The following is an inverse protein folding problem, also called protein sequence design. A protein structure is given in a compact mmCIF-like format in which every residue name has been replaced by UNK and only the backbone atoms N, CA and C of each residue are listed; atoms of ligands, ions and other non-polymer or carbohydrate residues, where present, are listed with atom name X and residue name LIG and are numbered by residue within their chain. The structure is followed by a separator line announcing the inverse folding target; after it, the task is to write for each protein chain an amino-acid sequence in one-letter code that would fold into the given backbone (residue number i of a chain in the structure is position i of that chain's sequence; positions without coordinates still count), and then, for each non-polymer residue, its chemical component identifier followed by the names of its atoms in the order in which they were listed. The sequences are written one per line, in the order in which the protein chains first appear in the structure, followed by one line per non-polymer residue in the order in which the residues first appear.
data_IF_117133502197
#
_entry.id   IF_117133502197
#
_cell.length_a   1.000
_cell.length_b   1.000
_cell.length_c   1.000
_cell.angle_alpha   90.00
_cell.angle_beta   90.00
_cell.angle_gamma   90.00
#
_symmetry.space_group_name_H-M   'P 1'
#
loop_
_entity.id
_entity.type
_entity.pdbx_description
1 polymer ?
#
# COMPACT_ATOMS: atom_id res chain seq x y z
N UNK A 1 -27.56 -1.38 3.66
CA UNK A 1 -27.87 -1.09 1.85
C UNK A 1 -27.64 0.01 1.70
N UNK A 2 -28.12 1.30 2.52
CA UNK A 2 -27.79 2.92 2.69
C UNK A 2 -26.38 3.38 2.81
N UNK A 3 -25.74 2.19 3.72
CA UNK A 3 -24.05 2.85 4.18
C UNK A 3 -23.23 2.24 2.38
N UNK A 4 -23.49 1.16 2.03
CA UNK A 4 -23.01 0.61 0.93
C UNK A 4 -23.33 1.88 -0.25
N UNK A 5 -24.33 2.11 -0.41
CA UNK A 5 -24.26 3.21 -1.85
C UNK A 5 -23.59 4.29 -1.61
N UNK A 6 -23.97 5.01 -0.31
CA UNK A 6 -23.10 6.09 0.35
C UNK A 6 -21.79 6.02 -0.04
N UNK A 7 -20.92 4.83 0.18
CA UNK A 7 -19.78 4.80 -0.15
C UNK A 7 -19.53 4.91 -1.56
N UNK A 8 -20.22 3.95 -2.38
CA UNK A 8 -20.11 4.11 -4.06
C UNK A 8 -20.63 5.82 -4.34
N UNK A 9 -21.53 6.20 -3.68
CA UNK A 9 -21.70 7.94 -4.16
C UNK A 9 -20.61 8.91 -3.51
N UNK A 10 -19.87 8.18 -2.26
CA UNK A 10 -18.56 9.37 -2.17
C UNK A 10 -17.31 9.43 -2.75
N UNK A 11 -16.95 8.19 -3.25
CA UNK A 11 -15.87 7.44 -4.23
C UNK A 11 -16.20 8.47 -6.02
N UNK A 12 -17.67 7.97 -6.00
CA UNK A 12 -17.71 8.78 -7.26
C UNK A 12 -17.51 9.94 -7.35
N UNK A 13 -18.23 10.68 -6.33
CA UNK A 13 -17.83 12.25 -6.10
C UNK A 13 -16.44 12.90 -6.13
N UNK A 14 -15.84 12.42 -5.43
CA UNK A 14 -14.69 12.51 -5.38
C UNK A 14 -13.15 12.14 -6.21
N UNK A 15 -13.21 10.92 -6.30
CA UNK A 15 -12.95 10.64 -7.52
C UNK A 15 -13.32 9.92 -9.03
N UNK A 16 -12.90 11.01 -10.05
CA UNK A 16 -13.44 10.58 -11.40
C UNK A 16 -13.00 10.87 -12.57
N UNK A 17 -13.24 10.06 -13.17
CA UNK A 17 -12.42 9.90 -14.84
C UNK A 17 -13.16 11.37 -15.09
N UNK A 18 -12.26 11.96 -16.02
CA UNK A 18 -11.03 12.25 -16.80
C UNK A 18 -10.22 13.17 -15.44
N UNK A 19 -10.70 13.23 -14.00
CA UNK A 19 -9.87 13.85 -13.31
C UNK A 19 -9.01 13.45 -12.59
N UNK A 20 -7.49 14.27 -12.42
CA UNK A 20 -6.26 13.42 -11.92
C UNK A 20 -6.00 12.90 -11.01
N UNK A 21 -6.97 13.38 -9.59
CA UNK A 21 -6.24 12.85 -8.57
C UNK A 21 -7.35 12.26 -8.11
N UNK A 22 -6.68 11.07 -6.82
CA UNK A 22 -7.92 10.60 -6.36
C UNK A 22 -8.48 11.63 -5.37
N UNK A 23 -9.27 10.57 -4.20
CA UNK A 23 -9.65 10.84 -3.20
C UNK A 23 -8.75 10.92 -1.99
N UNK A 24 -8.31 12.34 -1.19
CA UNK A 24 -8.02 12.59 -0.65
C UNK A 24 -8.33 12.19 1.11
N UNK A 25 -7.62 12.21 2.14
CA UNK A 25 -8.22 11.83 3.49
C UNK A 25 -9.89 12.39 3.63
N UNK A 26 -10.30 13.56 3.10
CA UNK A 26 -11.68 13.95 3.09
C UNK A 26 -12.09 14.14 1.67
N UNK A 27 -11.58 12.90 0.78
CA UNK A 27 -12.34 12.77 -0.35
C UNK A 27 -12.08 14.46 -1.52
N UNK A 28 -13.06 15.19 -1.06
CA UNK A 28 -12.87 16.56 -1.83
C UNK A 28 -13.62 17.36 -0.80
N UNK A 29 -14.07 16.99 -0.09
CA UNK A 29 -14.56 18.11 1.22
C UNK A 29 -14.01 18.61 2.21
N UNK A 30 -13.28 20.12 2.10
CA UNK A 30 -12.74 19.95 3.36
C UNK A 30 -13.23 21.62 3.17
N UNK A 31 -13.40 21.97 4.51
CA UNK A 31 -14.24 23.41 4.70
C UNK A 31 -12.52 24.88 5.54
N UNK A 32 -11.82 23.62 5.38
CA UNK A 32 -10.55 24.88 6.16
C UNK A 32 -9.05 24.67 5.21
N UNK A 33 -8.83 25.79 5.21
CA UNK A 33 -7.20 25.48 4.83
C UNK A 33 -5.77 24.95 5.54
N UNK A 34 -6.22 24.78 7.36
CA UNK A 34 -6.00 23.58 7.89
C UNK A 34 -6.71 22.88 8.53
N UNK A 35 -6.36 21.60 7.45
CA UNK A 35 -7.27 20.07 7.70
C UNK A 35 -6.65 19.24 8.56
N UNK A 36 -7.14 18.32 8.96
CA UNK A 36 -6.89 17.57 10.12
C UNK A 36 -5.41 16.75 8.82
N UNK A 37 -4.52 16.78 9.43
CA UNK A 37 -3.50 15.95 8.32
C UNK A 37 -3.13 16.63 7.04
N UNK A 38 -3.69 17.87 6.81
CA UNK A 38 -3.32 17.99 5.42
C UNK A 38 -4.59 17.66 4.72
N UNK A 39 -5.59 16.92 4.66
CA UNK A 39 -6.53 16.11 3.97
C UNK A 39 -5.53 15.58 2.96
N UNK A 40 -4.15 15.27 3.09
CA UNK A 40 -3.12 14.82 2.00
C UNK A 40 -3.50 13.40 1.50
N UNK A 41 -2.58 12.60 1.33
CA UNK A 41 -2.68 11.32 0.92
C UNK A 41 -1.67 10.05 2.09
N UNK A 42 -2.39 10.01 2.55
CA UNK A 42 -1.53 8.98 3.28
C UNK A 42 -1.95 7.36 2.91
N UNK A 43 -0.54 7.71 2.78
CA UNK A 43 -0.26 5.52 1.98
C UNK A 43 0.12 4.19 2.60
N UNK A 44 0.09 4.47 4.50
CA UNK A 44 0.32 3.60 5.02
C UNK A 44 -1.00 2.88 5.81
N UNK A 45 -2.04 3.34 5.42
CA UNK A 45 -3.64 2.26 5.13
C UNK A 45 -4.96 3.21 4.33
N UNK A 46 -4.64 4.66 4.02
CA UNK A 46 -5.90 5.20 3.97
C UNK A 46 -6.26 5.49 2.37
N UNK A 47 -5.43 5.67 2.09
CA UNK A 47 -5.09 6.07 0.84
C UNK A 47 -6.19 4.71 0.13
N UNK A 48 -5.59 3.69 0.10
CA UNK A 48 -5.30 1.80 -0.07
C UNK A 48 -7.06 1.62 0.22
N UNK A 49 -7.50 1.99 1.70
CA UNK A 49 -8.82 1.89 2.13
C UNK A 49 -10.14 2.43 1.44
N UNK A 50 -9.42 3.97 0.84
CA UNK A 50 -10.44 4.05 0.26
C UNK A 50 -10.91 3.86 -1.12
N UNK A 51 -9.76 3.00 -1.24
CA UNK A 51 -10.38 2.50 -2.96
C UNK A 51 -10.70 0.61 -3.03
N UNK A 52 -10.68 0.11 -1.45
CA UNK A 52 -10.73 -1.28 -1.79
C UNK A 52 -12.05 -2.11 -2.08
N UNK A 53 -13.17 -0.54 -2.24
CA UNK A 53 -14.51 -1.19 -2.09
C UNK A 53 -14.42 -0.67 -3.72
N UNK A 54 -13.69 -0.34 -4.88
CA UNK A 54 -13.91 0.44 -6.02
C UNK A 54 -14.72 -0.42 -6.98
N UNK A 55 -13.12 -1.81 -6.92
CA UNK A 55 -13.54 -2.67 -7.91
C UNK A 55 -14.83 -3.80 -7.66
N UNK A 56 -14.61 -4.13 -6.70
CA UNK A 56 -16.16 -5.05 -6.42
C UNK A 56 -17.20 -4.09 -6.44
N UNK A 57 -17.60 -2.87 -6.33
CA UNK A 57 -18.48 -2.03 -6.35
C UNK A 57 -18.49 -1.71 -8.31
N UNK A 58 -18.04 -2.35 -8.68
CA UNK A 58 -17.93 -2.23 -10.75
C UNK A 58 -17.78 -0.63 -10.61
N UNK A 59 -16.88 -0.19 -9.84
CA UNK A 59 -16.04 1.43 -9.51
C UNK A 59 -14.87 1.54 -10.79
N UNK A 60 -14.46 0.82 -11.11
CA UNK A 60 -13.01 0.70 -11.94
C UNK A 60 -13.14 1.73 -12.92
N UNK A 61 -13.85 1.30 -13.54
CA UNK A 61 -13.51 2.64 -14.96
C UNK A 61 -13.96 4.07 -14.79
N UNK A 62 -14.48 4.57 -13.74
CA UNK A 62 -14.91 6.00 -13.76
C UNK A 62 -14.26 6.30 -12.53
N UNK A 63 -13.66 5.50 -11.16
CA UNK A 63 -13.20 5.93 -10.34
C UNK A 63 -11.76 5.47 -9.79
N UNK A 64 -10.82 4.29 -10.78
CA UNK A 64 -9.82 4.46 -10.43
C UNK A 64 -8.45 4.84 -11.46
N UNK A 65 -9.28 5.52 -12.48
CA UNK A 65 -8.71 6.59 -13.38
C UNK A 65 -7.56 7.36 -12.84
N UNK A 66 -8.22 8.49 -11.72
CA UNK A 66 -7.33 9.24 -10.73
C UNK A 66 -6.27 8.96 -10.31
N UNK A 67 -6.58 7.66 -9.56
CA UNK A 67 -5.68 6.79 -8.76
C UNK A 67 -4.43 6.36 -9.18
N UNK A 68 -4.64 5.84 -10.60
CA UNK A 68 -3.95 5.47 -11.56
C UNK A 68 -2.85 6.60 -11.84
N UNK A 69 -3.10 7.86 -12.37
CA UNK A 69 -2.77 9.04 -13.01
C UNK A 69 -1.93 9.68 -11.77
N UNK A 70 -2.18 9.42 -10.42
CA UNK A 70 -1.77 9.58 -8.95
C UNK A 70 -0.59 8.64 -8.86
N UNK A 71 -0.69 7.49 -8.72
CA UNK A 71 0.44 6.22 -8.51
C UNK A 71 1.78 6.45 -10.03
N UNK A 72 1.38 7.17 -10.96
CA UNK A 72 2.41 7.20 -11.95
C UNK A 72 3.24 8.79 -11.72
N UNK A 73 2.71 9.92 -11.57
CA UNK A 73 2.62 10.48 -10.85
C UNK A 73 3.88 10.70 -9.46
N UNK A 74 3.54 9.79 -8.70
CA UNK A 74 4.22 9.36 -7.60
C UNK A 74 5.54 8.65 -7.42
N UNK A 75 5.47 7.86 -8.90
CA UNK A 75 6.21 6.51 -9.08
C UNK A 75 7.29 7.47 -10.65
N UNK A 76 6.92 8.79 -10.65
CA UNK A 76 7.68 9.90 -11.64
C UNK A 76 9.02 10.53 -10.98
N UNK A 77 9.16 12.09 -11.04
CA UNK A 77 10.05 12.71 -10.71
C UNK A 77 10.30 12.30 -9.31
N UNK A 78 9.35 12.46 -8.04
CA UNK A 78 9.36 12.47 -7.03
C UNK A 78 9.67 11.29 -6.43
N UNK A 79 9.22 10.17 -6.67
CA UNK A 79 9.09 9.26 -5.44
C UNK A 79 10.96 8.55 -6.82
N UNK A 80 11.43 8.45 -7.40
CA UNK A 80 12.63 8.56 -8.43
C UNK A 80 13.54 9.31 -7.85
N UNK A 81 13.57 10.72 -7.57
CA UNK A 81 14.40 11.60 -6.69
C UNK A 81 14.45 10.76 -5.30
N UNK A 82 13.61 10.62 -4.64
CA UNK A 82 13.54 10.19 -3.66
C UNK A 82 13.89 9.35 -3.38
N UNK A 83 13.95 7.70 -4.23
CA UNK A 83 15.04 6.53 -4.07
C UNK A 83 16.33 6.80 -4.10
N UNK A 84 16.81 7.51 -5.48
CA UNK A 84 17.97 8.29 -5.36
C UNK A 84 18.94 8.96 -4.60
N UNK A 85 17.89 10.03 -4.46
CA UNK A 85 18.77 10.72 -2.82
C UNK A 85 19.28 10.14 -1.47
N UNK A 86 17.69 9.56 -0.89
CA UNK A 86 17.91 8.97 0.13
C UNK A 86 18.35 7.76 0.48
N UNK A 87 18.35 6.67 -0.89
CA UNK A 87 19.07 5.57 -0.27
C UNK A 87 19.70 4.58 -1.62
N UNK A 88 20.02 6.18 -2.66
CA UNK A 88 21.03 5.60 -3.81
C UNK A 88 20.54 4.40 -4.49
N UNK A 89 19.26 3.96 -4.65
CA UNK A 89 18.69 3.11 -5.45
C UNK A 89 17.98 3.58 -6.77
N UNK A 90 17.62 2.44 -7.66
CA UNK A 90 17.19 2.59 -9.16
C UNK A 90 15.53 2.83 -8.49
N UNK A 91 14.60 2.58 -9.69
CA UNK A 91 13.42 2.81 -9.19
C UNK A 91 13.12 4.05 -8.56
N UNK A 92 11.77 3.60 -8.32
CA UNK A 92 10.90 4.73 -7.26
C UNK A 92 10.57 4.10 -5.65
N UNK A 93 10.40 5.16 -4.77
CA UNK A 93 10.02 5.18 -3.62
C UNK A 93 8.98 6.15 -2.96
N UNK A 94 8.11 5.59 -1.98
CA UNK A 94 7.31 6.61 -1.28
C UNK A 94 6.53 6.23 0.07
N UNK A 95 6.86 7.19 0.75
CA UNK A 95 6.81 6.94 2.24
C UNK A 95 5.44 6.93 2.65
N UNK A 96 5.35 7.09 4.07
CA UNK A 96 3.73 6.90 5.15
C UNK A 96 2.64 7.68 3.87
N UNK A 97 3.27 9.40 3.95
CA UNK A 97 2.68 10.20 3.24
C UNK A 97 3.01 11.26 2.33
N UNK A 98 2.48 11.89 1.59
CA UNK A 98 2.76 12.75 0.84
C UNK A 98 1.27 13.53 0.02
N UNK A 99 1.47 14.34 -0.74
CA UNK A 99 0.74 15.60 -1.00
C UNK A 99 0.67 15.63 -2.27
N UNK A 100 -0.30 16.86 -2.61
CA UNK A 100 -0.44 17.02 -4.45
C UNK A 100 0.48 17.04 -5.47
N UNK A 101 1.98 17.33 -4.63
CA UNK A 101 3.12 17.12 -5.57
C UNK A 101 3.66 15.81 -5.61
N UNK A 102 3.02 14.83 -5.45
CA UNK A 102 3.77 13.47 -5.82
C UNK A 102 4.74 13.28 -5.13
N UNK A 103 5.42 14.23 -3.64
CA UNK A 103 6.97 13.26 -3.42
C UNK A 103 6.76 12.34 -2.59
N UNK A 104 7.74 11.45 -2.91
CA UNK A 104 7.93 10.35 -2.49
C UNK A 104 8.94 10.19 -0.82
N UNK A 105 9.16 11.44 -0.40
CA UNK A 105 9.73 12.02 0.71
C UNK A 105 9.38 11.41 1.84
N UNK A 106 9.93 11.85 3.11
CA UNK A 106 9.49 11.35 4.61
C UNK A 106 8.81 13.02 4.79
N UNK A 107 7.44 12.68 5.17
CA UNK A 107 6.53 13.75 5.99
C UNK A 107 6.39 13.93 7.26
N UNK A 108 6.99 14.72 7.34
CA UNK A 108 6.36 14.70 9.37
C UNK A 108 7.54 13.98 10.42
N UNK A 109 7.73 13.19 11.43
CA UNK A 109 8.62 12.65 12.33
C UNK A 109 8.75 11.20 11.33
N UNK A 110 9.48 10.56 11.23
CA UNK A 110 10.26 9.49 11.25
C UNK A 110 9.39 7.83 11.74
N UNK A 111 9.26 8.29 13.03
CA UNK A 111 8.52 7.09 13.46
C UNK A 111 6.57 6.91 12.96
N UNK A 112 6.20 7.64 12.14
CA UNK A 112 5.08 7.38 11.39
C UNK A 112 5.25 7.66 10.00
N UNK A 113 6.44 8.40 9.54
CA UNK A 113 6.27 8.61 8.22
C UNK A 113 7.57 7.39 7.39
N UNK A 114 8.05 6.88 7.91
CA UNK A 114 9.38 5.97 7.46
C UNK A 114 9.01 4.68 7.06
N UNK A 115 8.08 4.57 6.19
CA UNK A 115 7.20 3.23 5.61
C UNK A 115 7.47 3.16 3.98
N UNK A 116 9.14 2.67 3.83
CA UNK A 116 9.29 2.30 2.42
C UNK A 116 8.49 1.83 1.58
N UNK A 117 7.77 0.70 1.81
CA UNK A 117 6.73 -0.57 1.86
C UNK A 117 5.52 0.47 1.44
N UNK A 118 4.82 1.48 1.93
CA UNK A 118 3.75 2.15 1.53
C UNK A 118 3.16 2.54 0.37
N UNK A 119 4.44 3.32 -0.63
CA UNK A 119 4.03 3.64 -1.81
C UNK A 119 3.93 2.11 -2.60
N UNK A 120 4.70 1.31 -2.44
CA UNK A 120 4.80 -0.28 -2.93
C UNK A 120 3.38 -0.79 -2.77
N UNK A 121 2.74 -1.02 -2.02
CA UNK A 121 1.40 -1.45 -1.26
C UNK A 121 0.22 -0.44 -2.14
N UNK A 122 0.22 0.91 -2.26
CA UNK A 122 -0.81 1.93 -2.91
C UNK A 122 -0.83 1.17 -4.39
N UNK A 123 0.51 1.02 -4.84
CA UNK A 123 0.64 0.50 -6.49
C UNK A 123 0.18 -0.56 -6.45
N UNK A 124 -0.16 -1.79 -5.31
CA UNK A 124 -0.81 -3.40 -5.55
C UNK A 124 -2.23 -2.84 -6.17
N UNK A 125 -2.97 -1.99 -6.01
CA UNK A 125 -4.54 -1.77 -6.10
C UNK A 125 -4.33 -1.49 -7.96
N UNK A 126 -3.47 -1.15 -8.70
CA UNK A 126 -3.36 -0.93 -10.12
C UNK A 126 -3.51 -2.25 -10.48
N UNK A 127 -2.75 -3.47 -9.60
CA UNK A 127 -3.06 -4.99 -10.54
C UNK A 127 -4.13 -5.31 -9.84
N UNK A 128 -4.60 -5.30 -9.09
CA UNK A 128 -6.04 -5.69 -8.35
C UNK A 128 -7.24 -5.03 -9.06
N UNK A 129 -7.28 -3.86 -9.64
CA UNK A 129 -8.01 -3.29 -10.98
C UNK A 129 -7.87 -4.39 -12.21
N UNK A 130 -6.46 -4.49 -12.46
CA UNK A 130 -6.28 -6.04 -13.48
C UNK A 130 -6.87 -6.92 -13.35
N UNK A 131 -6.36 -7.64 -12.51
CA UNK A 131 -7.02 -8.66 -11.98
C UNK A 131 -8.88 -9.22 -12.11
N UNK A 132 -9.53 -8.07 -11.17
CA UNK A 132 -10.50 -8.08 -11.28
C UNK A 132 -11.54 -8.10 -12.73
N UNK A 133 -10.73 -6.92 -13.33
CA UNK A 133 -11.84 -6.97 -14.32
C UNK A 133 -11.25 -8.57 -15.11
N UNK A 134 -10.39 -8.86 -15.40
CA UNK A 134 -9.74 -10.19 -15.43
C UNK A 134 -11.20 -11.31 -15.26
N UNK A 135 -11.32 -11.22 -14.30
CA UNK A 135 -12.47 -12.14 -13.52
C UNK A 135 -13.64 -11.97 -14.23
N UNK A 136 -14.14 -10.54 -13.99
CA UNK A 136 -15.18 -10.16 -14.64
C UNK A 136 -16.29 -10.36 -15.89
N UNK A 137 -14.74 -10.57 -16.71
CA UNK A 137 -15.02 -10.94 -18.21
C UNK A 137 -15.01 -12.18 -18.58
N UNK A 138 -14.10 -13.08 -17.29
CA UNK A 138 -14.45 -14.60 -17.68
C UNK A 138 -16.06 -14.91 -17.48
N UNK A 139 -16.09 -14.26 -15.92
CA UNK A 139 -17.92 -14.88 -15.05
C UNK A 139 -19.14 -14.12 -15.88
N UNK A 140 -18.16 -13.24 -17.32
CA UNK A 140 -19.84 -12.62 -17.99
C UNK A 140 -19.64 -13.70 -19.73
N UNK A 141 -19.16 -13.74 -20.07
CA UNK A 141 -18.26 -14.18 -21.26
C UNK A 141 -18.73 -16.18 -21.06
N UNK A 142 -18.41 -16.70 -19.97
CA UNK A 142 -18.68 -18.48 -20.21
C UNK A 142 -17.35 -18.83 -21.51
N UNK A 143 -17.02 -18.22 -22.01
CA UNK A 143 -15.92 -18.73 -22.50
C UNK A 143 -14.58 -17.54 -22.82
N UNK A 144 -12.99 -17.41 -22.17
CA UNK A 144 -12.10 -17.11 -22.68
C UNK A 144 -11.98 -15.25 -23.50
N UNK A 145 -12.97 -14.65 -23.05
CA UNK A 145 -12.29 -13.53 -23.53
C UNK A 145 -11.89 -12.30 -22.54
N UNK A 146 -10.41 -12.46 -23.14
CA UNK A 146 -9.56 -11.91 -22.48
C UNK A 146 -9.80 -10.17 -22.69
N UNK A 147 -10.08 -9.31 -21.38
CA UNK A 147 -10.20 -8.02 -21.46
C UNK A 147 -9.78 -7.42 -22.55
N UNK A 148 -10.28 -6.23 -23.18
CA UNK A 148 -10.35 -5.59 -24.50
C UNK A 148 -8.85 -4.74 -24.63
N UNK A 149 -8.55 -5.40 -25.50
CA UNK A 149 -7.21 -4.76 -25.74
C UNK A 149 -7.11 -3.33 -25.64
N UNK A 150 -6.72 -1.90 -25.28
CA UNK A 150 -7.01 -0.22 -25.43
C UNK A 150 -8.01 0.23 -24.36
N UNK A 151 -8.65 -0.48 -23.77
CA UNK A 151 -9.60 -0.01 -22.76
C UNK A 151 -8.65 0.59 -21.47
N UNK A 152 -8.98 1.09 -20.24
CA UNK A 152 -8.27 1.26 -19.01
C UNK A 152 -8.35 0.42 -17.79
N UNK A 153 -7.63 -0.08 -17.23
CA UNK A 153 -7.09 -1.82 -16.57
C UNK A 153 -7.58 -2.91 -17.44
N UNK A 154 -7.11 -2.87 -19.20
CA UNK A 154 -6.91 -4.05 -20.13
C UNK A 154 -5.54 -4.02 -20.40
N UNK A 155 -5.25 -4.97 -21.28
CA UNK A 155 -3.73 -5.87 -20.90
C UNK A 155 -2.92 -4.52 -21.50
N UNK A 156 -3.51 -3.58 -22.52
CA UNK A 156 -2.58 -2.61 -22.92
C UNK A 156 -2.43 -1.64 -21.88
N UNK A 157 -3.01 -1.17 -21.05
CA UNK A 157 -3.22 -0.26 -19.91
C UNK A 157 -2.00 -1.48 -18.98
N UNK A 158 -2.66 -2.07 -18.68
CA UNK A 158 -1.37 -2.56 -18.00
C UNK A 158 -0.15 -3.04 -18.13
N UNK A 159 0.10 -3.08 -19.52
CA UNK A 159 1.59 -3.13 -19.91
C UNK A 159 2.07 -1.60 -19.98
N UNK A 160 1.71 -0.86 -20.62
CA UNK A 160 1.98 0.50 -20.94
C UNK A 160 2.00 1.10 -19.71
N UNK A 161 1.41 1.00 -18.91
CA UNK A 161 1.08 2.34 -17.94
C UNK A 161 1.34 1.30 -16.31
N UNK A 162 0.74 0.50 -16.19
CA UNK A 162 0.84 -0.02 -14.11
C UNK A 162 1.88 -0.73 -14.20
N UNK A 163 2.29 -1.62 -15.33
CA UNK A 163 3.50 -2.59 -15.22
C UNK A 163 4.98 -1.61 -14.97
N UNK A 164 5.43 -0.25 -15.44
CA UNK A 164 6.20 0.32 -15.36
C UNK A 164 6.69 0.89 -14.05
N UNK A 165 5.17 1.18 -13.30
CA UNK A 165 5.21 1.37 -11.89
C UNK A 165 5.65 0.45 -10.75
N UNK A 166 4.91 -0.57 -11.46
CA UNK A 166 5.47 -1.89 -10.48
C UNK A 166 6.64 -2.65 -10.26
N UNK A 167 7.32 -2.12 -11.49
CA UNK A 167 9.14 -2.75 -11.96
C UNK A 167 9.35 -1.82 -11.01
N UNK A 168 9.27 -0.22 -11.25
CA UNK A 168 10.20 0.62 -10.43
C UNK A 168 9.76 0.66 -9.23
N UNK A 169 9.08 -0.21 -8.41
CA UNK A 169 8.89 -0.43 -6.93
C UNK A 169 10.12 -1.33 -6.75
N UNK A 170 9.88 -2.37 -7.46
CA UNK A 170 11.09 -3.91 -7.60
C UNK A 170 12.27 -3.63 -7.47
N UNK A 171 12.14 -2.65 -8.58
CA UNK A 171 13.71 -2.15 -8.74
C UNK A 171 14.25 -1.30 -7.36
N UNK A 172 13.52 -0.83 -7.01
CA UNK A 172 13.83 -0.24 -5.45
C UNK A 172 13.88 -1.29 -4.84
N UNK A 173 12.83 -2.14 -4.54
CA UNK A 173 13.32 -3.08 -3.29
C UNK A 173 14.68 -4.05 -3.73
N UNK A 174 14.53 -4.41 -4.93
CA UNK A 174 15.81 -5.36 -5.43
C UNK A 174 17.40 -4.71 -4.91
N UNK A 175 17.34 -3.61 -4.59
CA UNK A 175 18.59 -2.45 -4.62
C UNK A 175 18.58 -1.96 -2.28
N UNK A 176 17.15 -2.07 -2.41
CA UNK A 176 17.04 -1.60 -1.30
C UNK A 176 17.01 -2.80 0.46
N UNK A 177 16.59 -4.21 -0.27
CA UNK A 177 17.05 -5.43 0.78
C UNK A 177 18.34 -5.38 0.93
N UNK A 178 18.70 -5.55 2.28
CA UNK A 178 19.77 -6.24 2.41
C UNK A 178 19.49 -7.69 3.10
N UNK A 179 21.02 -8.53 2.63
CA UNK A 179 20.92 -10.03 3.58
C UNK A 179 21.20 -9.85 5.31
N UNK A 180 20.30 -10.70 6.04
CA UNK A 180 19.99 -10.98 7.39
C UNK A 180 21.58 -11.25 7.86
N UNK A 181 22.12 -10.76 8.90
CA UNK A 181 23.09 -10.76 9.23
C UNK A 181 23.02 -12.39 9.97
N UNK A 182 24.51 -13.66 10.02
CA UNK A 182 24.37 -14.59 10.22
C UNK A 182 23.95 -14.69 11.79
N UNK A 183 23.38 -15.51 12.49
CA UNK A 183 22.42 -15.70 13.18
C UNK A 183 21.32 -15.03 13.76
N UNK A 184 20.51 -14.15 12.23
CA UNK A 184 19.06 -13.64 12.69
C UNK A 184 18.28 -14.42 12.51
N UNK A 185 16.68 -14.25 13.28
CA UNK A 185 15.65 -14.81 13.46
C UNK A 185 14.97 -15.51 12.23
N UNK A 186 15.19 -14.50 10.82
CA UNK A 186 14.56 -14.80 9.93
C UNK A 186 15.42 -15.74 9.08
N UNK A 187 16.70 -16.21 9.36
CA UNK A 187 17.42 -17.51 9.19
C UNK A 187 18.29 -16.97 8.43
N UNK A 188 19.21 -18.37 8.15
CA UNK A 188 20.43 -17.55 6.48
C UNK A 188 19.95 -17.31 5.45
N UNK A 189 20.38 -16.24 4.66
CA UNK A 189 19.97 -16.30 3.37
C UNK A 189 18.77 -15.19 3.26
N UNK A 190 17.92 -15.08 4.80
CA UNK A 190 16.96 -13.73 4.55
C UNK A 190 17.36 -12.85 4.30
N UNK A 191 16.31 -11.59 3.28
CA UNK A 191 16.61 -10.27 2.79
C UNK A 191 15.68 -9.34 3.62
N UNK A 192 16.26 -8.47 4.51
CA UNK A 192 15.45 -7.63 5.52
C UNK A 192 15.31 -6.11 4.70
N UNK A 193 14.49 -5.99 4.99
CA UNK A 193 13.91 -4.07 4.93
C UNK A 193 14.45 -3.41 6.09
N UNK A 194 15.24 -2.51 5.82
CA UNK A 194 15.96 -1.78 6.75
C UNK A 194 16.67 0.07 6.27
N UNK A 195 16.39 1.29 6.74
CA UNK A 195 15.07 1.15 8.30
C UNK A 195 14.02 1.15 7.77
N UNK A 196 12.97 0.94 8.86
CA UNK A 196 11.71 0.29 8.68
C UNK A 196 11.00 0.70 9.76
N UNK A 197 9.77 0.75 9.84
CA UNK A 197 8.52 0.73 10.55
C UNK A 197 7.38 -0.30 10.63
N UNK A 198 7.04 -0.82 11.66
CA UNK A 198 5.25 -0.99 11.72
C UNK A 198 5.14 0.47 12.14
N UNK A 199 3.58 0.67 10.67
CA UNK A 199 3.34 2.24 10.60
C UNK A 199 2.85 2.40 12.32
N UNK A 200 3.13 3.85 12.58
CA UNK A 200 2.79 4.38 13.83
C UNK A 200 3.06 3.61 15.04
N UNK A 201 3.50 2.10 15.31
CA UNK A 201 3.91 1.43 15.84
C UNK A 201 5.18 1.82 16.84
N UNK A 202 5.09 1.78 18.00
CA UNK A 202 6.57 1.76 18.70
C UNK A 202 7.06 0.38 19.44
N UNK A 203 8.48 0.01 19.33
CA UNK A 203 8.71 -1.10 20.34
C UNK A 203 9.33 -0.88 21.60
N UNK A 204 9.06 -1.56 22.48
CA UNK A 204 9.36 -1.34 23.76
C UNK A 204 10.34 -2.06 23.69
N UNK A 205 11.74 -0.76 24.08
CA UNK A 205 13.61 -1.49 24.25
C UNK A 205 13.66 -1.54 25.49
N UNK A 206 13.80 -3.11 26.37
CA UNK A 206 14.37 -3.06 27.64
C UNK A 206 15.31 -2.36 27.81
N UNK A 207 15.23 -1.07 29.13
CA UNK A 207 16.12 -0.28 29.47
C UNK A 207 17.75 -1.00 30.24
N UNK A 208 17.22 -1.75 30.33
CA UNK A 208 18.32 -3.08 31.11
C UNK A 208 18.47 -4.76 30.91
N UNK A 209 19.53 -4.61 31.09
CA UNK A 209 19.66 -6.39 30.86
C UNK A 209 18.28 -6.78 31.92
N UNK A 210 18.42 -7.03 33.20
CA UNK A 210 16.97 -7.76 33.67
C UNK A 210 15.71 -7.57 33.01
N UNK A 211 15.46 -5.97 32.35
CA UNK A 211 14.43 -5.60 31.78
C UNK A 211 14.22 -6.54 30.29
N UNK A 212 15.23 -6.99 30.13
CA UNK A 212 15.64 -7.72 28.48
C UNK A 212 15.33 -8.79 28.74
N UNK A 213 15.30 -10.00 29.95
CA UNK A 213 15.06 -10.91 30.40
C UNK A 213 13.42 -10.93 30.90
N UNK A 214 12.97 -10.08 31.59
CA UNK A 214 11.62 -9.97 31.61
C UNK A 214 10.60 -9.96 30.33
N UNK A 215 11.21 -9.10 29.33
CA UNK A 215 10.74 -9.13 28.18
C UNK A 215 10.89 -10.33 26.93
N UNK A 216 12.17 -10.95 27.38
CA UNK A 216 11.95 -12.32 26.50
C UNK A 216 11.08 -13.36 27.76
N UNK A 217 11.05 -13.70 28.42
CA UNK A 217 9.98 -14.37 29.39
C UNK A 217 8.23 -14.02 28.86
N UNK A 218 8.06 -12.53 28.80
CA UNK A 218 6.61 -11.91 28.39
C UNK A 218 6.54 -12.38 27.22
N UNK A 219 7.30 -12.54 26.58
CA UNK A 219 7.30 -12.81 24.50
C UNK A 219 7.15 -14.66 24.57
N UNK A 220 7.84 -15.52 25.70
CA UNK A 220 7.65 -16.98 25.40
C UNK A 220 6.26 -17.25 25.86
N UNK A 221 5.92 -16.59 26.89
CA UNK A 221 4.71 -16.78 27.54
C UNK A 221 3.54 -16.57 26.16
N UNK A 222 3.92 -15.67 25.51
CA UNK A 222 2.92 -14.78 24.57
C UNK A 222 2.89 -16.01 23.63
N UNK A 223 4.14 -16.35 23.00
CA UNK A 223 4.29 -17.51 22.19
C UNK A 223 3.47 -18.79 22.50
N UNK A 224 3.36 -18.81 23.72
CA UNK A 224 2.48 -20.03 24.27
C UNK A 224 1.59 -19.61 24.25
N UNK A 225 0.62 -19.00 24.84
CA UNK A 225 -0.56 -18.39 24.50
C UNK A 225 -1.08 -18.68 22.98
N UNK A 226 -0.73 -18.04 21.96
CA UNK A 226 -0.43 -18.31 20.88
C UNK A 226 -1.17 -19.63 20.12
N UNK A 227 0.14 -20.41 20.56
CA UNK A 227 0.24 -21.66 20.36
C UNK A 227 -1.45 -22.55 20.81
N UNK A 228 -1.56 -22.67 22.06
CA UNK A 228 -2.84 -22.97 23.13
C UNK A 228 -4.15 -22.53 22.02
N UNK A 229 -4.20 -21.32 21.74
CA UNK A 229 -4.98 -20.82 20.87
C UNK A 229 -5.42 -21.12 19.64
N UNK A 230 -4.42 -21.55 19.35
CA UNK A 230 -4.41 -22.26 17.55
C UNK A 230 -4.63 -23.62 17.50
N UNK A 231 -4.40 -24.27 18.83
CA UNK A 231 -4.90 -25.78 19.19
C UNK A 231 -5.93 -26.04 19.31
N UNK A 232 -6.56 -24.91 20.17
CA UNK A 232 -8.00 -25.12 20.33
C UNK A 232 -9.05 -24.34 19.34
N UNK A 233 -8.48 -23.85 18.05
CA UNK A 233 -9.13 -22.96 16.93
C UNK A 233 -8.94 -24.31 16.17
N UNK A 234 -8.29 -24.82 15.98
CA UNK A 234 -8.00 -26.70 15.86
C UNK A 234 -9.24 -27.59 15.77
N UNK A 235 -8.91 -28.29 17.04
CA UNK A 235 -10.18 -28.75 17.56
C UNK A 235 -11.60 -28.53 17.44
N UNK A 236 -11.67 -27.19 17.41
CA UNK A 236 -13.35 -26.37 17.39
C UNK A 236 -14.08 -26.88 15.67
N UNK A 237 -12.75 -26.76 14.61
CA UNK A 237 -13.03 -26.88 13.38
C UNK A 237 -13.13 -28.62 13.02
N UNK A 238 -12.91 -29.58 14.00
CA UNK A 238 -12.95 -31.13 13.83
C UNK A 238 -14.35 -31.03 14.38
#
# INVERSE_FOLDING_TARGET
ALAHAFGRYLLLGASRAPGRWPANLQGVWANSVDSPWGADYHLNVNLQMAYWGAARAALSPEALGPYANFMAALAGPGGRRTAHRYYRCPGWVAHGFTDLWAEGGLHSNIEWSLCPTCGAWAALALWEAYTHRLVDDEEFAGAGSKPETGTVFGTNWLMDEAMPILEGAVSFFLCYLTEAPAGHPAGVGALLTGPSTSPENSFAVPPSASDLKAYEEEKREREERLRRWEAEQEERKK
#
